data_IF_316831759561
#
_entry.id   IF_316831759561
#
_cell.length_a   1.000
_cell.length_b   1.000
_cell.length_c   1.000
_cell.angle_alpha   90.00
_cell.angle_beta   90.00
_cell.angle_gamma   90.00
#
_symmetry.space_group_name_H-M   'P 1'
#
loop_
_entity.id
_entity.type
_entity.pdbx_description
1 polymer ?
#
# COMPACT_ATOMS: atom_id res chain seq x y z
N UNK A 1 55.68 37.61 -40.32
CA UNK A 1 54.31 37.70 -40.14
C UNK A 1 53.51 36.97 -41.08
N UNK A 2 53.10 35.49 -40.28
CA UNK A 2 51.79 35.12 -40.27
C UNK A 2 50.51 35.37 -40.78
N UNK A 3 50.89 34.92 -42.27
CA UNK A 3 49.51 34.38 -43.60
C UNK A 3 49.11 33.37 -42.63
N UNK A 4 49.75 32.16 -41.87
CA UNK A 4 49.03 31.01 -41.33
C UNK A 4 48.03 31.26 -40.33
N UNK A 5 48.12 32.38 -39.58
CA UNK A 5 47.28 32.66 -38.72
C UNK A 5 45.87 33.26 -38.22
N UNK A 6 45.77 33.89 -39.99
CA UNK A 6 44.02 34.38 -40.27
C UNK A 6 43.85 33.34 -41.43
N UNK A 7 44.45 31.95 -41.80
CA UNK A 7 44.08 30.84 -42.20
C UNK A 7 43.22 29.98 -41.13
N UNK A 8 43.72 30.39 -40.00
CA UNK A 8 42.86 29.19 -38.93
C UNK A 8 41.81 30.12 -38.39
N UNK A 9 42.27 31.61 -38.10
CA UNK A 9 41.40 32.37 -37.64
C UNK A 9 39.84 32.45 -38.56
N UNK A 10 40.11 32.40 -39.40
CA UNK A 10 38.61 32.31 -40.40
C UNK A 10 37.62 31.07 -40.63
N UNK A 11 38.76 29.93 -40.31
CA UNK A 11 38.46 28.51 -40.40
C UNK A 11 37.51 28.36 -38.90
N UNK A 12 38.07 28.67 -37.80
CA UNK A 12 37.66 28.88 -36.74
C UNK A 12 36.10 29.64 -36.76
N UNK A 13 36.13 30.42 -37.49
CA UNK A 13 34.86 31.67 -37.48
C UNK A 13 33.74 30.80 -38.53
N UNK A 14 33.90 30.05 -39.50
CA UNK A 14 33.43 29.64 -40.21
C UNK A 14 32.16 28.26 -39.64
N UNK A 15 33.41 27.18 -39.00
CA UNK A 15 33.03 26.58 -37.52
C UNK A 15 31.99 27.08 -37.07
N UNK A 16 32.09 27.97 -36.38
CA UNK A 16 31.69 28.36 -35.03
C UNK A 16 30.10 29.01 -35.66
N UNK A 17 30.53 29.68 -36.85
CA UNK A 17 29.19 29.89 -37.74
C UNK A 17 27.80 28.67 -38.16
N UNK A 18 28.45 27.95 -38.67
CA UNK A 18 27.92 26.74 -39.24
C UNK A 18 27.44 26.15 -38.23
N UNK A 19 28.25 25.62 -37.20
CA UNK A 19 27.38 25.24 -35.34
C UNK A 19 26.25 25.86 -35.18
N UNK A 20 26.66 27.24 -34.38
CA UNK A 20 25.64 28.33 -34.43
C UNK A 20 24.41 27.93 -35.22
N UNK A 21 24.02 28.10 -36.50
CA UNK A 21 23.18 27.72 -37.43
C UNK A 21 22.56 26.18 -37.21
N UNK A 22 22.98 25.40 -36.84
CA UNK A 22 22.32 23.98 -37.06
C UNK A 22 21.87 23.91 -35.38
N UNK A 23 22.54 24.98 -34.55
CA UNK A 23 21.87 24.56 -33.35
C UNK A 23 20.95 25.79 -33.11
N UNK A 24 20.95 27.47 -33.65
CA UNK A 24 19.35 27.19 -34.00
C UNK A 24 18.37 26.96 -34.29
N UNK A 25 18.70 25.97 -35.67
CA UNK A 25 17.46 25.26 -36.03
C UNK A 25 16.77 23.97 -34.82
N UNK A 26 18.11 24.20 -34.31
CA UNK A 26 17.54 22.30 -32.93
C UNK A 26 16.55 23.38 -32.27
N UNK A 27 16.98 24.34 -31.76
CA UNK A 27 16.43 24.95 -30.11
C UNK A 27 14.72 25.52 -30.72
N UNK A 28 14.11 26.14 -31.89
CA UNK A 28 13.26 25.92 -32.88
C UNK A 28 12.84 24.74 -32.90
N UNK A 29 12.71 23.74 -32.94
CA UNK A 29 12.74 22.13 -32.80
C UNK A 29 12.17 21.83 -31.65
N UNK A 30 12.90 22.36 -31.07
CA UNK A 30 12.65 21.27 -29.49
C UNK A 30 11.28 21.99 -28.62
N UNK A 31 11.69 24.06 -28.80
CA UNK A 31 10.68 24.47 -28.54
C UNK A 31 8.91 24.58 -29.36
N UNK A 32 9.43 24.07 -30.62
CA UNK A 32 7.76 23.05 -31.54
C UNK A 32 7.19 22.13 -30.76
N UNK A 33 8.03 21.26 -30.46
CA UNK A 33 7.86 19.76 -29.97
C UNK A 33 7.62 19.92 -28.01
N UNK A 34 7.94 20.94 -27.74
CA UNK A 34 7.74 21.15 -26.39
C UNK A 34 6.08 21.87 -26.46
N UNK A 35 6.27 22.37 -27.40
CA UNK A 35 4.32 22.97 -27.19
C UNK A 35 3.89 21.37 -27.37
N UNK A 36 3.64 21.28 -28.65
CA UNK A 36 3.37 19.37 -29.03
C UNK A 36 3.06 18.97 -27.88
N UNK A 37 3.65 18.65 -27.13
CA UNK A 37 3.61 17.66 -26.37
C UNK A 37 3.06 17.90 -24.85
N UNK A 38 3.57 19.53 -25.00
CA UNK A 38 2.81 19.98 -23.30
C UNK A 38 0.81 19.92 -23.88
N UNK A 39 0.53 20.37 -25.22
CA UNK A 39 -0.79 20.56 -25.73
C UNK A 39 -1.39 19.05 -25.51
N UNK A 40 -0.74 18.02 -25.91
CA UNK A 40 -1.02 16.50 -25.77
C UNK A 40 -1.39 15.79 -23.88
N UNK A 41 -0.30 16.24 -23.20
CA UNK A 41 -0.34 16.37 -21.79
C UNK A 41 -1.54 16.95 -21.12
N UNK A 42 -1.68 18.69 -21.79
CA UNK A 42 -3.18 19.09 -21.37
C UNK A 42 -4.41 18.76 -21.91
N UNK A 43 -4.39 18.41 -22.67
CA UNK A 43 -5.55 17.12 -23.49
C UNK A 43 -5.87 15.88 -22.66
N UNK A 44 -4.44 14.97 -22.44
CA UNK A 44 -5.16 13.89 -21.34
C UNK A 44 -4.92 14.09 -20.05
N UNK A 45 -4.65 15.14 -19.40
CA UNK A 45 -4.85 15.95 -18.20
C UNK A 45 -6.29 16.11 -17.95
N UNK A 46 -7.10 16.21 -19.12
CA UNK A 46 -8.60 16.90 -18.96
C UNK A 46 -9.30 15.26 -19.66
N UNK A 47 -9.01 14.40 -19.71
CA UNK A 47 -9.41 13.33 -19.61
C UNK A 47 -10.23 12.67 -18.50
N UNK A 48 -11.91 12.21 -18.41
CA UNK A 48 -12.82 11.40 -17.35
C UNK A 48 -11.77 10.67 -16.87
N UNK A 49 -10.65 9.70 -17.93
CA UNK A 49 -10.35 8.55 -17.26
C UNK A 49 -9.20 8.65 -16.27
N UNK A 50 -7.90 9.73 -16.23
CA UNK A 50 -7.17 10.54 -15.32
C UNK A 50 -8.01 10.48 -14.23
N UNK A 51 -9.03 11.09 -13.69
CA UNK A 51 -9.78 11.26 -12.17
C UNK A 51 -9.62 9.96 -12.29
N UNK A 52 -10.46 8.59 -13.05
CA UNK A 52 -10.61 7.36 -12.32
C UNK A 52 -9.08 6.56 -11.69
N UNK A 53 -8.10 6.72 -13.05
CA UNK A 53 -7.25 6.51 -12.02
C UNK A 53 -6.15 6.77 -11.08
N UNK A 54 -6.31 8.77 -10.81
CA UNK A 54 -6.11 9.35 -9.42
C UNK A 54 -6.91 8.72 -8.55
N UNK A 55 -8.46 8.14 -8.55
CA UNK A 55 -8.90 7.93 -7.70
C UNK A 55 -8.50 6.58 -6.90
N UNK A 56 -8.67 5.42 -7.90
CA UNK A 56 -8.07 4.15 -7.48
C UNK A 56 -6.29 4.37 -6.93
N UNK A 57 -5.45 4.61 -7.30
CA UNK A 57 -4.27 5.55 -6.68
C UNK A 57 -4.52 5.64 -5.58
N UNK A 58 -5.37 6.98 -4.90
CA UNK A 58 -5.48 7.45 -3.37
C UNK A 58 -5.94 6.30 -2.85
N UNK A 59 -6.64 5.48 -3.18
CA UNK A 59 -7.37 4.46 -2.65
C UNK A 59 -6.50 3.61 -2.17
N UNK A 60 -5.52 2.82 -2.99
CA UNK A 60 -4.46 2.21 -3.09
C UNK A 60 -3.53 2.77 -1.39
N UNK A 61 -2.65 4.28 -1.95
CA UNK A 61 -2.42 4.78 -1.06
C UNK A 61 -2.85 4.72 0.44
N UNK A 62 -3.62 4.80 0.29
CA UNK A 62 -5.04 5.19 1.92
C UNK A 62 -4.81 3.08 2.32
N UNK A 63 -5.18 2.56 2.20
CA UNK A 63 -5.01 1.32 2.62
C UNK A 63 -3.65 0.45 2.81
N UNK A 64 -2.68 0.84 1.95
CA UNK A 64 -1.55 0.76 2.50
C UNK A 64 -0.76 1.70 3.66
N UNK A 65 -1.68 3.06 3.67
CA UNK A 65 -1.27 3.94 4.86
C UNK A 65 -1.67 3.14 6.24
N UNK A 66 -2.77 3.08 5.91
CA UNK A 66 -3.98 2.26 7.40
C UNK A 66 -4.07 1.40 7.75
N UNK A 67 -3.00 0.02 6.73
CA UNK A 67 -2.78 -1.10 6.86
C UNK A 67 -1.50 -1.18 7.81
N UNK A 68 -0.18 -0.14 7.53
CA UNK A 68 1.23 0.55 8.40
C UNK A 68 0.53 1.24 9.54
N UNK A 69 -0.35 2.06 9.69
CA UNK A 69 -0.10 2.85 11.05
C UNK A 69 -1.59 1.47 12.14
N UNK A 70 -2.33 0.54 11.44
CA UNK A 70 -2.41 -0.94 12.41
C UNK A 70 -1.72 -2.04 13.02
N UNK A 71 -0.59 -2.00 11.91
CA UNK A 71 0.68 -3.23 12.19
C UNK A 71 1.56 -2.66 13.28
N UNK A 72 1.73 -0.86 12.95
CA UNK A 72 2.64 -0.27 14.17
C UNK A 72 2.13 -0.61 15.09
N UNK A 73 0.70 -0.10 15.46
CA UNK A 73 -0.16 -0.38 16.63
C UNK A 73 -0.27 -1.58 16.95
N UNK A 74 -0.19 -2.61 16.60
CA UNK A 74 0.11 -3.71 16.68
C UNK A 74 1.30 -4.38 17.54
N UNK A 75 2.41 -3.78 17.10
CA UNK A 75 3.74 -4.08 17.28
C UNK A 75 4.23 -3.04 18.20
N UNK A 76 3.71 -1.83 18.74
CA UNK A 76 3.62 -1.38 20.68
C UNK A 76 2.61 -1.89 21.38
N UNK A 77 1.54 -2.46 20.92
CA UNK A 77 1.02 -3.58 21.72
C UNK A 77 1.75 -4.59 22.41
N UNK A 78 2.52 -5.41 21.40
CA UNK A 78 3.26 -6.42 21.63
C UNK A 78 4.51 -6.36 22.36
N UNK A 79 5.38 -4.73 22.07
CA UNK A 79 5.99 -4.10 22.84
C UNK A 79 5.80 -3.90 24.15
N UNK A 80 4.55 -3.38 24.28
CA UNK A 80 4.45 -2.97 25.50
C UNK A 80 4.11 -4.16 26.60
N UNK A 81 3.74 -5.18 25.95
CA UNK A 81 3.46 -6.70 26.63
C UNK A 81 5.11 -7.16 26.77
N UNK A 82 5.51 -7.19 26.00
CA UNK A 82 7.33 -8.26 25.95
C UNK A 82 7.82 -7.41 26.85
N UNK A 83 8.29 -5.98 26.52
CA UNK A 83 9.37 -5.35 27.41
C UNK A 83 9.18 -5.53 28.61
N UNK A 84 7.84 -5.09 29.51
CA UNK A 84 7.77 -5.27 31.18
C UNK A 84 8.10 -6.50 31.37
N UNK A 85 7.37 -7.74 30.54
CA UNK A 85 8.10 -9.10 31.00
C UNK A 85 9.19 -9.55 30.98
N UNK A 86 9.90 -8.91 30.18
CA UNK A 86 11.56 -9.16 30.24
C UNK A 86 12.54 -8.74 31.15
N UNK A 87 11.90 -7.60 31.80
CA UNK A 87 12.05 -6.69 33.05
C UNK A 87 11.50 -7.61 34.29
N UNK A 88 10.91 -8.62 34.12
CA UNK A 88 10.26 -9.39 35.66
C UNK A 88 9.29 -7.83 36.47
N UNK A 89 8.52 -7.03 35.56
CA UNK A 89 7.46 -6.25 35.67
C UNK A 89 6.20 -7.07 35.12
N UNK A 90 5.63 -6.55 36.18
CA UNK A 90 4.01 -6.79 35.72
C UNK A 90 3.35 -6.06 34.49
N UNK A 91 2.37 -7.14 33.98
CA UNK A 91 2.51 -6.39 32.19
C UNK A 91 0.81 -6.14 32.17
N UNK A 92 0.10 -6.54 33.81
CA UNK A 92 -0.99 -6.51 33.95
C UNK A 92 -1.90 -5.14 34.63
N UNK A 93 -2.89 -4.64 34.50
CA UNK A 93 -3.75 -3.62 34.99
C UNK A 93 -3.89 -2.44 34.89
N UNK A 94 -3.20 -1.75 34.04
CA UNK A 94 -3.66 0.01 33.54
C UNK A 94 -4.67 -0.43 32.40
N UNK A 95 -4.28 -1.34 31.85
CA UNK A 95 -5.55 -1.39 30.66
C UNK A 95 -5.26 -0.77 29.11
N UNK A 96 -3.82 -0.51 29.49
CA UNK A 96 -2.77 0.20 27.94
C UNK A 96 -2.84 -0.49 26.69
N UNK A 97 -2.62 -1.88 26.91
CA UNK A 97 -2.30 -3.16 25.92
C UNK A 97 -4.07 -2.83 25.14
N UNK A 98 -5.13 -3.10 26.45
CA UNK A 98 -6.62 -2.80 25.55
C UNK A 98 -6.66 -2.03 24.95
N UNK A 99 -6.90 -0.22 25.68
CA UNK A 99 -6.61 0.60 24.70
C UNK A 99 -5.82 0.69 23.42
N UNK A 100 -4.85 0.20 23.76
CA UNK A 100 -3.94 0.54 22.39
C UNK A 100 -4.39 -0.24 20.82
N UNK A 101 -4.84 -1.78 21.51
CA UNK A 101 -5.98 -2.52 20.43
C UNK A 101 -7.02 -1.62 20.12
N UNK A 102 -8.07 -1.47 20.83
CA UNK A 102 -8.78 -0.65 20.56
C UNK A 102 -8.62 0.71 19.74
N UNK A 103 -7.78 1.08 20.02
CA UNK A 103 -7.33 2.85 19.18
C UNK A 103 -7.02 1.74 18.02
N UNK A 104 -6.41 1.30 18.12
CA UNK A 104 -5.47 0.89 16.47
C UNK A 104 -6.61 0.99 15.16
N UNK A 105 -7.97 0.65 15.22
CA UNK A 105 -9.22 0.51 14.32
C UNK A 105 -9.32 1.98 13.97
N UNK A 106 -9.87 2.68 14.33
CA UNK A 106 -9.73 4.49 14.86
C UNK A 106 -8.74 4.90 14.41
N UNK A 107 -7.68 4.75 14.26
CA UNK A 107 -6.70 5.46 14.15
C UNK A 107 -6.56 5.02 12.72
N UNK A 108 -6.28 3.43 12.09
CA UNK A 108 -6.24 2.93 11.19
C UNK A 108 -7.16 4.22 9.95
N UNK A 109 -8.35 4.09 10.39
CA UNK A 109 -9.81 4.51 9.85
C UNK A 109 -9.30 6.15 9.08
N UNK A 110 -8.81 7.00 10.46
CA UNK A 110 -8.23 8.33 10.30
C UNK A 110 -7.06 8.35 9.37
N UNK A 111 -5.53 7.50 9.37
CA UNK A 111 -4.79 7.23 8.77
C UNK A 111 -5.02 7.03 7.28
N UNK A 112 -6.90 6.46 6.87
CA UNK A 112 -6.81 6.14 5.68
C UNK A 112 -7.82 7.31 5.40
N UNK A 113 -8.61 8.27 5.89
CA UNK A 113 -8.83 9.76 5.19
C UNK A 113 -7.58 10.81 5.42
N UNK A 114 -7.19 10.48 6.30
CA UNK A 114 -5.64 11.64 5.88
C UNK A 114 -5.09 10.91 4.40
N UNK A 115 -4.37 9.97 4.50
CA UNK A 115 -3.65 9.40 3.44
C UNK A 115 -4.66 9.37 2.40
N UNK A 116 -6.32 9.02 2.29
CA UNK A 116 -6.95 9.01 0.95
C UNK A 116 -6.87 10.63 0.34
N UNK A 117 -6.56 11.53 1.44
CA UNK A 117 -6.89 12.79 0.77
C UNK A 117 -5.43 13.50 0.21
N UNK A 118 -4.29 12.44 1.03
CA UNK A 118 -2.72 13.24 0.34
C UNK A 118 -2.60 12.42 -1.07
N UNK A 119 -3.07 11.49 -0.81
CA UNK A 119 -3.20 10.03 -2.38
C UNK A 119 -2.88 11.07 -3.27
N UNK A 120 -4.69 11.43 -3.62
CA UNK A 120 -5.57 12.73 -4.23
C UNK A 120 -4.35 13.38 -4.73
N UNK A 121 -3.76 14.22 -3.82
CA UNK A 121 -3.09 15.34 -4.06
C UNK A 121 -1.92 15.01 -4.63
N UNK A 122 -0.63 13.93 -4.10
CA UNK A 122 0.15 13.66 -4.62
C UNK A 122 -0.58 12.99 -6.24
N UNK A 123 -1.25 12.40 -6.53
CA UNK A 123 -1.80 11.97 -8.03
C UNK A 123 -1.88 13.17 -8.63
N UNK A 124 -2.26 14.22 -8.20
CA UNK A 124 -2.65 15.43 -9.06
C UNK A 124 -1.39 16.10 -9.54
N UNK A 125 -0.58 16.53 -8.25
CA UNK A 125 0.97 17.04 -8.46
C UNK A 125 1.48 16.45 -9.32
N UNK A 126 2.07 15.15 -9.33
CA UNK A 126 1.93 14.23 -9.83
C UNK A 126 2.44 13.67 -11.38
N UNK A 127 1.06 14.36 -11.85
CA UNK A 127 0.33 14.36 -13.12
C UNK A 127 0.06 15.51 -13.91
N UNK A 128 1.15 16.74 -13.48
CA UNK A 128 0.56 17.75 -14.50
C UNK A 128 1.46 17.69 -14.78
N UNK A 129 1.31 18.61 -16.65
CA UNK A 129 1.64 18.87 -18.07
C UNK A 129 3.50 19.09 -17.35
N UNK A 130 3.33 20.09 -16.77
CA UNK A 130 4.64 21.38 -15.89
C UNK A 130 5.30 19.91 -15.72
N UNK A 131 4.88 18.89 -14.44
CA UNK A 131 6.02 18.44 -13.65
C UNK A 131 6.38 16.93 -14.57
N UNK A 132 5.51 16.35 -15.45
CA UNK A 132 5.80 15.48 -16.40
C UNK A 132 7.00 16.07 -17.52
N UNK A 133 6.43 17.11 -18.45
CA UNK A 133 7.74 17.79 -19.13
C UNK A 133 9.01 17.96 -18.59
N UNK A 134 9.14 18.10 -17.01
CA UNK A 134 10.23 18.30 -16.42
C UNK A 134 10.78 16.83 -16.15
N UNK A 135 10.32 15.80 -15.87
CA UNK A 135 10.77 14.70 -16.02
C UNK A 135 11.18 13.70 -16.74
N UNK A 136 10.87 14.04 -18.13
CA UNK A 136 11.19 13.50 -19.76
C UNK A 136 12.45 13.84 -19.73
N UNK A 137 13.29 14.90 -19.21
CA UNK A 137 14.83 15.14 -20.07
C UNK A 137 15.18 15.75 -21.06
N UNK A 138 16.01 16.09 -21.71
CA UNK A 138 15.90 16.32 -23.13
C UNK A 138 16.30 15.10 -23.95
N UNK A 139 17.03 13.84 -23.70
CA UNK A 139 17.29 12.70 -24.35
C UNK A 139 15.74 12.03 -24.76
N UNK A 140 14.58 12.07 -23.74
CA UNK A 140 13.48 11.27 -24.24
C UNK A 140 12.25 11.99 -24.61
N UNK A 141 13.03 13.66 -25.33
CA UNK A 141 11.82 13.88 -25.74
C UNK A 141 11.65 14.13 -26.97
N UNK A 142 12.61 13.37 -28.16
CA UNK A 142 12.02 12.37 -29.46
C UNK A 142 11.53 11.83 -29.32
N UNK A 143 11.05 10.78 -28.59
CA UNK A 143 10.61 9.52 -28.35
C UNK A 143 9.08 9.94 -28.41
N UNK A 144 7.93 9.29 -28.40
CA UNK A 144 6.68 9.65 -28.30
C UNK A 144 6.14 9.81 -27.04
N UNK A 145 5.65 10.83 -26.66
CA UNK A 145 5.72 11.82 -25.38
C UNK A 145 4.44 10.48 -24.37
N UNK A 146 5.33 10.21 -23.02
CA UNK A 146 4.46 9.30 -22.52
C UNK A 146 3.57 9.84 -22.09
N UNK A 147 2.67 8.75 -22.50
CA UNK A 147 0.99 9.02 -21.31
C UNK A 147 1.00 9.32 -20.13
N UNK A 148 0.45 10.15 -19.50
CA UNK A 148 -0.09 10.24 -18.06
C UNK A 148 -0.69 9.12 -17.42
N UNK A 149 -1.56 8.45 -18.62
CA UNK A 149 -2.72 7.66 -17.80
C UNK A 149 -1.46 5.88 -18.11
N UNK A 150 -0.50 5.91 -18.85
CA UNK A 150 0.35 4.79 -18.65
C UNK A 150 1.46 5.21 -17.01
N UNK A 151 2.23 6.44 -17.09
CA UNK A 151 2.56 6.32 -15.83
C UNK A 151 1.90 6.34 -14.67
N UNK A 152 0.67 6.60 -15.08
CA UNK A 152 -0.22 6.12 -13.46
C UNK A 152 -0.47 5.06 -13.42
N UNK A 153 -0.95 4.32 -14.54
CA UNK A 153 -1.12 2.72 -14.50
C UNK A 153 0.01 2.00 -13.91
N UNK A 154 1.40 2.22 -14.50
CA UNK A 154 2.47 1.85 -13.97
C UNK A 154 3.30 1.95 -12.93
N UNK A 155 2.00 3.67 -12.35
CA UNK A 155 2.08 3.31 -10.62
C UNK A 155 1.03 2.61 -9.62
N UNK A 156 0.62 2.40 -9.94
CA UNK A 156 -0.90 1.70 -10.09
C UNK A 156 -0.55 0.26 -9.67
N UNK A 157 0.30 -0.22 -10.57
CA UNK A 157 0.73 -1.45 -10.63
C UNK A 157 1.95 -2.06 -9.82
N UNK A 158 2.77 -0.94 -9.31
CA UNK A 158 3.70 -1.18 -8.13
C UNK A 158 3.24 -1.31 -6.92
N UNK A 159 2.04 -0.70 -6.55
CA UNK A 159 1.31 -0.63 -5.21
C UNK A 159 0.51 -1.75 -5.38
N UNK A 160 0.14 -2.51 -6.15
CA UNK A 160 -1.31 -3.58 -6.10
C UNK A 160 -1.14 -4.46 -5.08
N UNK A 161 0.40 -5.00 -5.63
CA UNK A 161 0.00 -5.97 -3.89
C UNK A 161 0.28 -5.62 -2.65
N UNK A 162 1.08 -4.63 -2.06
CA UNK A 162 1.14 -3.85 -1.04
C UNK A 162 -0.47 -3.51 -0.46
N UNK A 163 -1.14 -2.77 -1.58
CA UNK A 163 -2.32 -2.43 -1.39
C UNK A 163 -3.14 -3.62 -0.77
N UNK A 164 -3.32 -4.89 -1.16
CA UNK A 164 -3.67 -6.08 -0.63
C UNK A 164 -3.05 -7.08 0.15
N UNK A 165 -2.05 -6.52 0.23
CA UNK A 165 -1.33 -8.07 1.21
C UNK A 165 -1.42 -7.17 2.66
N UNK A 166 -1.43 -5.86 2.63
CA UNK A 166 -0.67 -5.05 3.85
C UNK A 166 -2.43 -4.97 4.66
N UNK A 167 -3.49 -4.70 4.05
CA UNK A 167 -4.42 -4.54 4.90
C UNK A 167 -4.87 -6.08 5.31
N UNK A 168 -4.87 -7.36 4.54
CA UNK A 168 -5.23 -8.49 5.12
C UNK A 168 -3.86 -8.87 6.13
N UNK A 169 -2.97 -8.34 6.18
CA UNK A 169 -2.40 -8.58 7.29
C UNK A 169 -2.68 -8.18 8.78
N UNK A 170 -2.99 -6.63 8.16
CA UNK A 170 -3.55 -5.59 9.51
C UNK A 170 -5.06 -6.29 10.26
N UNK A 171 -5.69 -7.07 9.49
CA UNK A 171 -6.84 -7.46 9.71
C UNK A 171 -6.48 -8.80 10.41
N UNK A 172 -6.02 -9.85 9.93
CA UNK A 172 -5.17 -10.99 10.61
C UNK A 172 -4.97 -10.29 11.87
N UNK A 173 -4.08 -9.78 11.89
CA UNK A 173 -3.41 -9.17 13.25
C UNK A 173 -4.08 -8.59 14.58
N UNK A 174 -5.22 -7.62 14.24
CA UNK A 174 -5.74 -6.83 14.96
C UNK A 174 -7.27 -7.60 14.66
N UNK A 175 -7.87 -8.38 14.16
CA UNK A 175 -9.42 -8.40 14.06
C UNK A 175 -9.60 -9.75 14.60
N UNK A 176 -8.99 -11.05 14.88
CA UNK A 176 -10.13 -11.90 15.64
C UNK A 176 -9.42 -11.14 17.52
N UNK A 177 -8.58 -10.26 18.06
CA UNK A 177 -8.42 -9.79 19.60
C UNK A 177 -9.28 -8.76 19.37
N UNK A 178 -9.71 -8.17 18.46
CA UNK A 178 -10.87 -7.48 18.64
C UNK A 178 -12.33 -7.92 18.44
N UNK A 179 -12.36 -9.12 18.29
CA UNK A 179 -13.64 -9.67 18.32
C UNK A 179 -13.64 -10.36 19.35
N UNK A 180 -12.05 -10.71 20.06
CA UNK A 180 -12.13 -11.74 21.54
C UNK A 180 -12.94 -10.11 22.38
N UNK A 181 -12.49 -8.85 22.04
CA UNK A 181 -12.64 -8.02 23.26
C UNK A 181 -14.50 -7.91 23.02
N UNK A 182 -14.97 -7.50 22.01
CA UNK A 182 -16.15 -7.67 21.66
C UNK A 182 -17.10 -8.65 22.24
N UNK A 183 -16.90 -9.77 22.21
CA UNK A 183 -17.45 -10.54 22.96
C UNK A 183 -16.97 -10.77 24.10
N UNK A 184 -16.14 -10.78 25.01
CA UNK A 184 -15.54 -10.44 26.19
C UNK A 184 -16.71 -9.51 26.86
N UNK A 185 -16.43 -8.16 26.22
CA UNK A 185 -17.47 -7.19 26.45
C UNK A 185 -18.54 -7.30 26.89
N UNK A 186 -19.34 -7.76 25.87
CA UNK A 186 -20.95 -8.42 25.92
C UNK A 186 -21.38 -9.05 26.91
N UNK A 187 -20.56 -10.59 26.60
CA UNK A 187 -20.49 -11.39 27.80
C UNK A 187 -21.08 -11.09 29.26
N UNK A 188 -19.55 -9.69 29.54
CA UNK A 188 -19.68 -9.42 30.98
C UNK A 188 -20.28 -8.40 31.25
N UNK A 189 -21.24 -7.73 30.57
CA UNK A 189 -22.38 -7.06 30.49
C UNK A 189 -21.29 -5.32 30.30
N UNK A 190 -20.30 -5.25 29.63
CA UNK A 190 -18.99 -4.21 29.92
C UNK A 190 -17.70 -4.69 29.80
N UNK A 191 -17.00 -4.07 29.19
CA UNK A 191 -15.39 -4.30 29.03
C UNK A 191 -14.56 -3.93 30.18
N UNK A 192 -14.14 -4.41 30.88
CA UNK A 192 -12.50 -3.38 31.78
C UNK A 192 -11.51 -3.85 31.31
N UNK A 193 -11.18 -2.94 30.93
CA UNK A 193 -9.44 -2.98 30.25
C UNK A 193 -8.56 -3.62 31.29
N UNK A 194 -8.31 -3.51 32.13
CA UNK A 194 -7.26 -4.24 33.05
C UNK A 194 -7.73 -6.12 33.07
N UNK A 195 -8.54 -6.46 33.10
CA UNK A 195 -9.43 -7.72 32.71
C UNK A 195 -8.86 -8.38 31.54
N UNK A 196 -9.01 -7.74 30.62
CA UNK A 196 -8.62 -8.00 28.84
C UNK A 196 -6.92 -8.37 28.69
N UNK A 197 -6.24 -7.11 29.79
CA UNK A 197 -4.94 -6.73 28.98
C UNK A 197 -4.04 -8.62 29.76
N UNK A 198 -4.71 -8.39 30.90
CA UNK A 198 -4.55 -10.05 31.84
C UNK A 198 -4.85 -11.32 29.96
N UNK A 199 -6.02 -11.30 29.69
CA UNK A 199 -6.45 -12.17 28.29
C UNK A 199 -5.53 -11.67 27.17
N UNK A 200 -5.03 -11.05 26.99
CA UNK A 200 -4.21 -10.19 25.92
C UNK A 200 -2.74 -10.81 25.91
N UNK A 201 -2.46 -10.76 27.08
CA UNK A 201 -0.79 -11.29 27.71
C UNK A 201 -0.97 -12.55 27.73
N UNK A 202 -1.87 -13.43 27.86
CA UNK A 202 -2.24 -14.95 27.54
C UNK A 202 -2.45 -15.33 26.33
N UNK A 203 -3.11 -14.88 25.78
CA UNK A 203 -3.34 -14.90 23.90
C UNK A 203 -2.30 -14.86 23.25
N UNK A 204 -1.16 -13.74 23.39
CA UNK A 204 -0.08 -13.53 22.70
C UNK A 204 0.87 -14.61 23.04
N UNK A 205 0.66 -15.53 24.42
CA UNK A 205 1.70 -16.56 24.55
C UNK A 205 1.17 -18.18 23.89
N UNK A 206 -0.44 -17.82 23.90
CA UNK A 206 -0.75 -19.13 23.52
C UNK A 206 -1.13 -19.42 21.52
N UNK A 207 -1.45 -18.06 21.27
CA UNK A 207 -2.17 -18.31 19.85
C UNK A 207 -1.27 -17.44 19.28
N UNK A 208 -0.29 -16.26 19.85
CA UNK A 208 -0.08 -15.26 18.81
C UNK A 208 1.34 -15.34 17.67
N UNK A 209 1.36 -16.85 17.97
CA UNK A 209 1.73 -17.58 16.82
C UNK A 209 1.31 -17.96 15.38
N UNK A 210 0.11 -18.18 15.65
CA UNK A 210 -1.39 -18.31 14.85
C UNK A 210 -1.40 -17.56 14.26
N UNK A 211 -1.65 -16.19 15.02
CA UNK A 211 -1.92 -14.58 13.97
C UNK A 211 -0.82 -13.99 13.29
N UNK A 212 0.53 -14.16 13.53
CA UNK A 212 1.22 -14.30 12.96
C UNK A 212 1.31 -15.29 11.20
N UNK A 213 1.16 -16.69 11.71
CA UNK A 213 1.05 -17.23 10.42
C UNK A 213 -0.21 -17.17 9.64
N UNK A 214 -1.23 -16.55 10.10
CA UNK A 214 -2.56 -16.10 9.30
C UNK A 214 -2.33 -14.64 8.40
N UNK A 215 -1.38 -13.26 8.96
CA UNK A 215 -1.79 -12.37 8.34
C UNK A 215 0.10 -12.60 7.47
N UNK A 216 0.63 -13.34 7.40
CA UNK A 216 1.80 -14.01 6.26
C UNK A 216 1.08 -14.57 5.37
N UNK A 217 0.10 -15.62 5.63
CA UNK A 217 -0.91 -16.67 4.47
C UNK A 217 -1.82 -15.79 3.58
N UNK A 218 -2.39 -14.53 4.74
CA UNK A 218 -3.15 -13.24 4.11
C UNK A 218 -2.78 -12.51 3.48
N UNK A 219 -1.46 -12.23 4.10
CA UNK A 219 -0.22 -11.23 2.99
C UNK A 219 -0.05 -11.60 1.34
N UNK A 220 0.09 -13.12 1.86
CA UNK A 220 0.40 -13.92 0.05
C UNK A 220 -0.57 -14.24 -0.61
N UNK A 221 -1.84 -14.22 0.21
CA UNK A 221 -2.70 -14.59 -0.77
C UNK A 221 -3.15 -13.19 -1.34
N UNK A 222 -3.26 -12.16 -0.61
CA UNK A 222 -3.07 -10.59 -1.16
C UNK A 222 -2.40 -10.38 -2.67
N UNK A 223 -1.03 -11.12 -2.40
CA UNK A 223 0.06 -10.87 -3.20
C UNK A 223 -0.24 -11.56 -4.46
N UNK A 224 -0.51 -12.87 -4.33
CA UNK A 224 -0.98 -13.58 -5.22
C UNK A 224 -2.07 -13.29 -6.29
N UNK A 225 -3.37 -12.74 -5.62
CA UNK A 225 -3.87 -12.07 -6.65
C UNK A 225 -3.90 -10.58 -7.12
N UNK A 226 -2.99 -10.33 -6.79
CA UNK A 226 -1.87 -8.76 -7.07
C UNK A 226 -1.46 -9.16 -8.53
N UNK A 227 -0.94 -10.64 -8.57
CA UNK A 227 0.02 -11.21 -9.91
C UNK A 227 -0.87 -12.01 -10.72
N UNK A 228 -2.21 -11.95 -10.40
CA UNK A 228 -2.97 -12.67 -11.25
C UNK A 228 -2.99 -14.12 -11.09
N UNK A 229 -2.27 -14.48 -10.26
CA UNK A 229 -2.64 -15.95 -9.82
C UNK A 229 -3.86 -16.31 -8.54
N UNK A 230 -4.10 -17.70 -8.52
CA UNK A 230 -5.11 -18.32 -7.70
C UNK A 230 -4.20 -18.22 -6.23
N UNK A 231 -5.54 -17.15 -5.70
CA UNK A 231 -4.72 -17.21 -4.29
C UNK A 231 -5.16 -17.88 -3.42
N UNK A 232 -4.59 -18.06 -1.95
CA UNK A 232 -4.83 -19.32 -1.10
C UNK A 232 -6.48 -19.79 -1.10
N UNK A 233 -6.89 -21.23 -1.12
CA UNK A 233 -8.05 -21.35 -0.71
C UNK A 233 -8.52 -21.47 0.94
N UNK A 234 -9.34 -20.95 1.38
CA UNK A 234 -9.69 -20.64 2.17
C UNK A 234 -9.80 -21.71 3.42
N UNK A 235 -10.07 -22.60 3.00
CA UNK A 235 -10.14 -23.93 4.20
C UNK A 235 -8.34 -24.52 4.53
N UNK A 236 -7.79 -24.49 3.54
CA UNK A 236 -6.43 -24.21 3.35
C UNK A 236 -5.33 -22.92 4.64
N UNK A 237 -6.15 -22.30 4.66
CA UNK A 237 -5.23 -20.83 5.58
C UNK A 237 -5.66 -21.76 7.19
N UNK A 238 -7.76 -21.92 6.77
CA UNK A 238 -8.61 -22.18 8.25
C UNK A 238 -7.37 -23.63 8.63
N UNK A 239 -6.79 -24.35 8.06
CA UNK A 239 -6.83 -25.57 8.56
C UNK A 239 -5.12 -25.27 8.66
N UNK A 240 -4.60 -24.83 8.37
CA UNK A 240 -2.78 -24.41 9.01
C UNK A 240 -3.09 -23.66 10.34
N UNK A 241 -3.89 -21.99 10.33
CA UNK A 241 -3.83 -21.39 11.31
C UNK A 241 -4.39 -22.22 11.89
N UNK A 242 -5.64 -23.48 12.19
CA UNK A 242 -5.92 -24.17 13.19
C UNK A 242 -4.87 -25.14 13.39
N UNK A 243 -4.21 -26.29 12.78
CA UNK A 243 -2.64 -26.82 13.18
C UNK A 243 -1.78 -26.02 13.71
N UNK A 244 -1.66 -24.81 13.41
CA UNK A 244 -0.54 -23.90 14.20
C UNK A 244 -1.19 -23.45 15.46
N UNK A 245 -2.19 -23.12 15.64
CA UNK A 245 -2.60 -22.90 17.13
C UNK A 245 -3.00 -23.70 17.75
N UNK A 246 -3.32 -24.95 17.47
CA UNK A 246 -3.43 -26.29 18.15
C UNK A 246 -1.69 -26.94 18.71
N UNK A 247 -0.76 -26.43 18.17
CA UNK A 247 0.68 -27.13 18.72
C UNK A 247 0.35 -26.60 20.71
N UNK A 248 0.52 -25.21 21.02
CA UNK A 248 0.75 -24.77 22.12
C UNK A 248 -0.89 -25.14 23.31
N UNK A 249 -1.94 -24.46 21.88
CA UNK A 249 -3.06 -25.00 22.68
C UNK A 249 -3.98 -26.08 22.78
N UNK A 250 -3.61 -26.87 22.34
CA UNK A 250 -3.42 -28.32 22.63
C UNK A 250 -3.06 -28.99 23.90
N UNK A 251 -1.54 -28.83 23.95
CA UNK A 251 -0.83 -29.66 24.65
C UNK A 251 -0.31 -29.41 25.51
N UNK A 252 -0.72 -27.89 25.83
CA UNK A 252 -0.83 -26.63 27.18
C UNK A 252 -2.01 -26.73 28.12
N UNK A 253 -3.24 -26.37 26.86
CA UNK A 253 -4.01 -25.93 27.73
C UNK A 253 -6.01 -26.45 27.30
N UNK A 254 -5.84 -27.59 26.61
CA UNK A 254 -6.71 -28.18 25.87
C UNK A 254 -7.84 -27.48 24.96
N UNK A 255 -7.33 -26.14 24.58
CA UNK A 255 -8.16 -25.22 24.11
C UNK A 255 -8.89 -25.96 22.98
N UNK A 256 -9.80 -26.32 22.19
CA UNK A 256 -10.46 -26.62 22.04
C UNK A 256 -9.98 -26.02 20.16
N UNK A 257 -9.57 -26.46 19.04
CA UNK A 257 -8.81 -26.54 17.52
C UNK A 257 -10.23 -25.92 16.94
N UNK A 258 -11.52 -25.99 17.69
CA UNK A 258 -12.44 -26.00 16.91
C UNK A 258 -12.91 -24.68 17.21
N UNK A 259 -12.57 -24.22 18.60
CA UNK A 259 -12.55 -22.25 18.47
C UNK A 259 -12.01 -21.62 17.79
N UNK A 260 -10.51 -22.12 17.68
CA UNK A 260 -10.21 -20.99 16.59
C UNK A 260 -10.86 -21.27 15.35
N UNK A 261 -11.20 -22.32 14.55
CA UNK A 261 -11.50 -22.34 13.44
C UNK A 261 -13.01 -21.86 13.25
N UNK A 262 -13.93 -21.96 14.57
CA UNK A 262 -15.22 -20.76 15.04
C UNK A 262 -14.97 -19.19 14.62
N UNK A 263 -13.64 -19.19 15.02
CA UNK A 263 -13.52 -17.46 15.62
C UNK A 263 -12.72 -16.69 13.99
N UNK A 264 -12.22 -17.89 13.25
CA UNK A 264 -10.96 -17.59 12.30
C UNK A 264 -11.81 -17.32 10.90
N UNK A 265 -13.03 -18.82 10.76
CA UNK A 265 -13.80 -18.67 9.40
C UNK A 265 -14.34 -17.74 8.81
N UNK A 266 -15.14 -16.67 10.03
CA UNK A 266 -16.12 -15.56 9.18
C UNK A 266 -14.64 -14.34 8.89
N UNK A 267 -13.80 -14.04 9.54
CA UNK A 267 -12.63 -13.05 9.22
C UNK A 267 -11.83 -14.18 7.97
N UNK A 268 -11.73 -15.10 7.47
CA UNK A 268 -11.09 -15.85 6.33
C UNK A 268 -11.84 -15.54 5.23
N UNK A 269 -13.08 -15.78 5.27
CA UNK A 269 -14.44 -15.98 4.75
C UNK A 269 -14.34 -14.46 4.15
N UNK A 270 -14.58 -13.62 4.98
CA UNK A 270 -14.99 -11.80 4.52
C UNK A 270 -14.13 -10.93 3.85
N UNK A 271 -12.85 -11.70 4.62
CA UNK A 271 -11.31 -11.04 4.27
C UNK A 271 -10.98 -11.07 2.37
N UNK A 272 -10.76 -12.33 2.26
CA UNK A 272 -10.72 -12.52 1.00
C UNK A 272 -11.95 -12.39 -0.26
N UNK A 273 -12.78 -12.22 0.36
CA UNK A 273 -14.39 -11.94 -0.81
C UNK A 273 -13.49 -10.90 -0.68
N UNK A 274 -13.45 -9.97 0.07
CA UNK A 274 -13.20 -8.32 0.12
C UNK A 274 -11.98 -8.11 -1.04
N UNK A 275 -11.13 -8.97 -0.69
CA UNK A 275 -9.80 -8.53 -1.48
C UNK A 275 -9.93 -8.46 -2.93
N UNK A 276 -10.54 -9.92 -3.10
CA UNK A 276 -11.04 -10.43 -4.38
C UNK A 276 -12.02 -9.52 -5.21
N UNK A 277 -12.28 -8.44 -4.81
CA UNK A 277 -14.17 -8.12 -5.54
C UNK A 277 -13.66 -6.81 -5.43
N UNK A 278 -12.84 -6.25 -4.52
CA UNK A 278 -12.20 -4.76 -4.62
C UNK A 278 -10.51 -5.04 -5.85
N UNK A 279 -10.18 -5.86 -5.83
CA UNK A 279 -9.14 -5.98 -6.83
C UNK A 279 -9.88 -6.13 -8.68
N UNK A 280 -11.01 -6.89 -8.52
CA UNK A 280 -11.32 -6.82 -9.62
C UNK A 280 -12.40 -5.46 -10.02
N UNK A 281 -13.43 -5.10 -9.44
CA UNK A 281 -13.68 -3.56 -9.60
C UNK A 281 -13.08 -2.68 -9.16
N UNK A 282 -11.43 -2.53 -9.01
CA UNK A 282 -10.41 -1.99 -9.42
C UNK A 282 -9.80 -1.96 -10.73
N UNK A 283 -9.27 -2.89 -10.86
CA UNK A 283 -8.89 -3.32 -12.55
C UNK A 283 -9.93 -2.80 -13.59
N UNK A 284 -11.35 -3.50 -13.30
CA UNK A 284 -12.63 -3.04 -14.37
C UNK A 284 -12.56 -1.53 -14.72
N UNK A 285 -12.48 -1.01 -13.54
CA UNK A 285 -12.17 0.32 -13.65
C UNK A 285 -11.07 0.81 -14.23
N UNK A 286 -9.73 0.40 -14.34
CA UNK A 286 -8.72 1.16 -14.91
C UNK A 286 -9.02 0.58 -16.87
N UNK A 287 -9.27 -0.97 -16.79
CA UNK A 287 -9.78 -1.07 -18.12
C UNK A 287 -10.33 -0.33 -18.99
N UNK A 288 -11.74 0.22 -18.43
CA UNK A 288 -12.87 1.49 -18.79
C UNK A 288 -11.75 2.64 -19.35
N UNK A 289 -10.73 3.07 -18.81
CA UNK A 289 -9.81 3.86 -19.54
C UNK A 289 -8.83 3.45 -20.38
N UNK A 290 -9.11 2.56 -20.80
CA UNK A 290 -8.29 2.46 -21.88
C UNK A 290 -8.88 2.25 -23.63
N UNK A 291 -10.32 2.17 -23.14
CA UNK A 291 -11.21 1.86 -24.36
C UNK A 291 -11.74 2.93 -25.25
N UNK A 292 -11.41 4.05 -24.14
CA UNK A 292 -12.24 5.58 -25.14
C UNK A 292 -10.99 6.71 -24.61
#
# INVERSE_FOLDING_TARGET
MDKLNVFKLNMFKEVRMTQSRVYRGTEAAFGWRRREVAAALEAEAKSPGLATLRDVYAARVARVAAAVASLVGMAVVVFMLLAPLALGRDVTGDGLATWSLLLSLPVAGLCFVIARSFGRRLAQRGTTPATLLHALGEDRFWDAPPSILDLLRARLQRIEGLSLALPLAAIAMAGPLTLHALVWGVAQGGLEAKDFDVWIAMSLAIVGHAHVTFAVLAADHGSKLAKGEAGWSKLKVLGVVVLVAAVPGVVLFGLPPVLTAVTGAPLIVTMFRWAKWRLERERAAIAITTLG
#
